data_IF_878512050547
#
_entry.id   IF_878512050547
#
_cell.length_a   1.000
_cell.length_b   1.000
_cell.length_c   1.000
_cell.angle_alpha   90.00
_cell.angle_beta   90.00
_cell.angle_gamma   90.00
#
_symmetry.space_group_name_H-M   'P 1'
#
loop_
_entity.id
_entity.type
_entity.pdbx_description
1 polymer ?
#
# COMPACT_ATOMS: atom_id res chain seq x y z
N UNK A 1 -6.25 -30.84 -0.11
CA UNK A 1 -5.08 -30.63 0.21
C UNK A 1 -4.97 -29.88 -1.57
N UNK A 2 -4.36 -28.37 -1.08
CA UNK A 2 -4.39 -27.21 -2.22
C UNK A 2 -3.44 -27.29 -2.80
N UNK A 3 -3.11 -27.94 -4.12
CA UNK A 3 -1.92 -28.13 -4.83
C UNK A 3 -1.30 -26.99 -5.28
N UNK A 4 -0.58 -26.78 -5.19
CA UNK A 4 0.44 -25.36 -6.00
C UNK A 4 1.03 -26.21 -7.15
N UNK A 5 0.46 -25.20 -8.40
CA UNK A 5 0.91 -25.74 -9.42
C UNK A 5 2.33 -25.12 -9.66
N UNK A 6 3.66 -25.93 -9.46
CA UNK A 6 4.73 -25.40 -9.88
C UNK A 6 5.06 -25.14 -11.99
N UNK A 7 5.40 -23.55 -11.58
CA UNK A 7 5.92 -22.75 -13.38
C UNK A 7 6.88 -22.57 -13.34
N UNK A 8 7.69 -22.91 -14.45
CA UNK A 8 8.77 -22.55 -14.73
C UNK A 8 8.98 -21.16 -15.36
N UNK A 9 8.34 -20.46 -15.58
CA UNK A 9 8.29 -18.85 -15.85
C UNK A 9 7.21 -18.07 -15.55
N UNK A 10 6.69 -16.87 -15.24
CA UNK A 10 5.38 -16.57 -15.22
C UNK A 10 4.56 -16.72 -15.94
N UNK A 11 4.91 -16.46 -17.67
CA UNK A 11 3.82 -16.78 -18.91
C UNK A 11 3.53 -18.13 -19.01
N UNK A 12 3.94 -19.05 -18.32
CA UNK A 12 3.64 -20.20 -17.96
C UNK A 12 2.30 -20.56 -17.25
N UNK A 13 2.09 -19.76 -16.69
CA UNK A 13 0.80 -19.10 -15.18
C UNK A 13 -0.57 -19.38 -16.14
N UNK A 14 -1.99 -19.70 -15.41
CA UNK A 14 -3.09 -19.19 -16.21
C UNK A 14 -3.50 -17.98 -16.11
N UNK A 15 -3.74 -17.19 -16.93
CA UNK A 15 -4.53 -15.41 -16.87
C UNK A 15 -5.29 -15.24 -15.43
N UNK A 16 -5.88 -16.02 -15.07
CA UNK A 16 -6.78 -15.95 -13.68
C UNK A 16 -5.94 -16.79 -12.96
N UNK A 17 -4.83 -16.58 -12.46
CA UNK A 17 -4.01 -17.30 -10.97
C UNK A 17 -3.12 -16.41 -10.51
N UNK A 18 -2.85 -16.73 -8.93
CA UNK A 18 -1.76 -16.36 -8.30
C UNK A 18 -0.72 -17.08 -8.55
N UNK A 19 0.01 -16.11 -8.80
CA UNK A 19 1.76 -16.32 -9.14
C UNK A 19 2.17 -16.09 -7.19
N UNK A 20 2.79 -17.19 -6.99
CA UNK A 20 3.43 -17.52 -5.71
C UNK A 20 4.90 -17.86 -6.27
N UNK A 21 5.60 -17.25 -5.44
CA UNK A 21 7.15 -16.37 -5.14
C UNK A 21 7.85 -17.39 -4.39
N UNK A 22 8.72 -18.41 -4.28
CA UNK A 22 9.51 -18.55 -3.27
C UNK A 22 10.68 -17.63 -3.53
N UNK A 23 11.24 -16.96 -2.44
CA UNK A 23 12.45 -16.18 -2.46
C UNK A 23 13.78 -17.01 -2.49
N UNK A 24 13.82 -18.24 -3.07
CA UNK A 24 14.71 -18.91 -3.39
C UNK A 24 15.12 -19.49 -4.97
N UNK A 25 13.44 -18.56 -5.69
CA UNK A 25 13.75 -18.62 -7.37
C UNK A 25 12.56 -19.42 -7.43
N UNK A 26 11.92 -20.59 -6.49
CA UNK A 26 11.01 -20.95 -6.98
C UNK A 26 9.32 -20.12 -7.48
N UNK A 27 8.94 -20.68 -8.80
CA UNK A 27 7.33 -19.87 -9.16
C UNK A 27 6.19 -20.84 -8.71
N UNK A 28 5.35 -20.93 -7.99
CA UNK A 28 4.00 -21.41 -8.03
C UNK A 28 3.08 -20.90 -8.92
N UNK A 29 1.45 -21.30 -9.69
CA UNK A 29 0.33 -20.51 -9.12
C UNK A 29 -0.69 -21.24 -8.54
N UNK A 30 -1.85 -20.47 -8.21
CA UNK A 30 -3.07 -21.52 -8.12
C UNK A 30 -4.16 -20.26 -8.97
N UNK A 31 -5.13 -21.25 -9.44
CA UNK A 31 -6.22 -20.47 -9.63
C UNK A 31 -6.85 -19.71 -8.76
N UNK A 32 -7.67 -18.55 -9.16
CA UNK A 32 -8.00 -17.24 -8.28
C UNK A 32 -8.94 -18.04 -7.67
N UNK A 33 -9.98 -19.19 -8.36
CA UNK A 33 -11.66 -19.26 -7.74
C UNK A 33 -10.56 -20.53 -6.39
N UNK A 34 -9.46 -20.84 -6.20
CA UNK A 34 -9.07 -21.56 -5.17
C UNK A 34 -7.84 -21.07 -3.50
N UNK A 35 -7.94 -19.34 -4.38
CA UNK A 35 -7.64 -18.40 -3.62
C UNK A 35 -7.75 -18.60 -2.09
N UNK A 36 -8.99 -18.18 -1.75
CA UNK A 36 -10.34 -18.37 -0.81
C UNK A 36 -9.69 -19.66 -0.02
N UNK A 37 -10.05 -20.62 -0.18
CA UNK A 37 -9.02 -22.21 0.44
C UNK A 37 -7.39 -22.19 1.20
N UNK A 38 -6.54 -21.88 0.01
CA UNK A 38 -5.45 -21.54 0.22
C UNK A 38 -5.28 -20.47 1.16
N UNK A 39 -5.45 -19.71 1.19
CA UNK A 39 -5.48 -18.46 2.33
C UNK A 39 -5.88 -18.65 3.97
N UNK A 40 -6.83 -19.51 3.52
CA UNK A 40 -7.32 -20.16 4.87
C UNK A 40 -6.10 -21.17 5.75
N UNK A 41 -6.08 -21.87 4.43
CA UNK A 41 -4.77 -23.09 4.75
C UNK A 41 -3.29 -22.32 5.47
N UNK A 42 -2.65 -21.02 4.78
CA UNK A 42 -2.08 -20.92 4.84
C UNK A 42 -1.63 -20.36 5.72
N UNK A 43 -2.50 -19.05 6.26
CA UNK A 43 -2.88 -18.19 7.46
C UNK A 43 -2.66 -19.19 8.32
N UNK A 44 -3.17 -20.50 8.83
CA UNK A 44 -3.27 -21.09 9.88
C UNK A 44 -1.51 -21.83 9.92
N UNK A 45 -0.33 -22.14 8.97
CA UNK A 45 0.64 -22.57 9.21
C UNK A 45 1.72 -22.14 10.25
N UNK A 46 2.26 -22.71 11.06
CA UNK A 46 2.84 -22.20 11.89
C UNK A 46 4.54 -21.75 11.24
N UNK A 47 4.88 -22.34 9.89
CA UNK A 47 6.19 -21.77 9.64
C UNK A 47 6.00 -21.74 8.26
N UNK A 48 5.84 -20.37 7.90
CA UNK A 48 5.94 -19.79 6.50
C UNK A 48 7.04 -19.68 5.94
N UNK A 49 7.22 -20.20 4.76
CA UNK A 49 7.91 -19.89 3.72
C UNK A 49 8.12 -18.51 3.48
N UNK A 50 9.41 -17.92 3.33
CA UNK A 50 9.33 -16.36 2.31
C UNK A 50 8.76 -16.34 1.30
N UNK A 51 7.22 -16.53 1.01
CA UNK A 51 6.88 -15.98 -0.26
C UNK A 51 5.95 -14.87 -0.12
N UNK A 52 6.55 -14.81 -1.99
CA UNK A 52 5.63 -13.11 -2.46
C UNK A 52 4.47 -14.08 -3.47
N UNK A 53 3.72 -12.94 -4.02
CA UNK A 53 2.23 -13.78 -4.26
C UNK A 53 2.06 -12.21 -5.80
N UNK A 54 1.26 -12.53 -7.04
CA UNK A 54 1.07 -11.31 -7.51
C UNK A 54 -0.19 -12.30 -8.68
N UNK A 55 -0.84 -11.51 -9.33
CA UNK A 55 -2.06 -12.29 -10.15
C UNK A 55 -0.89 -12.16 -11.34
N UNK A 56 -0.88 -13.54 -11.74
CA UNK A 56 -0.24 -13.70 -13.14
C UNK A 56 -0.64 -12.88 -14.42
N UNK A 57 -2.12 -12.37 -14.48
CA UNK A 57 -2.56 -10.81 -15.37
C UNK A 57 -2.10 -9.66 -14.94
N UNK A 58 -1.46 -9.59 -14.07
CA UNK A 58 -1.68 -8.43 -13.50
C UNK A 58 0.10 -7.99 -13.72
N UNK A 59 0.59 -7.53 -14.92
CA UNK A 59 1.95 -6.72 -14.91
C UNK A 59 2.58 -5.87 -14.26
N UNK A 60 1.58 -5.33 -13.48
CA UNK A 60 1.66 -4.22 -12.92
C UNK A 60 0.55 -4.12 -11.39
N UNK A 61 1.19 -3.53 -10.71
CA UNK A 61 -0.13 -3.07 -9.66
C UNK A 61 -0.17 -1.78 -8.77
N UNK A 62 -1.45 -1.34 -8.30
CA UNK A 62 -1.18 0.01 -7.42
C UNK A 62 0.23 0.09 -6.60
N UNK A 63 0.87 1.21 -6.47
CA UNK A 63 1.82 1.17 -5.53
C UNK A 63 0.79 1.63 -4.17
N UNK A 64 1.20 0.35 -3.46
CA UNK A 64 0.34 0.65 -2.11
C UNK A 64 1.98 0.24 -1.09
N UNK A 65 1.99 0.97 -0.31
CA UNK A 65 2.65 0.22 1.21
C UNK A 65 2.14 0.25 2.53
N UNK A 66 2.29 -1.47 2.96
CA UNK A 66 1.70 -1.76 3.87
C UNK A 66 2.89 -1.29 4.94
N UNK A 67 2.20 -0.66 5.96
CA UNK A 67 2.84 -0.46 7.04
C UNK A 67 2.76 -1.21 8.62
N UNK A 68 2.77 -1.90 9.21
CA UNK A 68 2.89 -2.67 10.25
C UNK A 68 3.12 -1.64 11.39
N UNK A 69 2.12 -1.89 12.08
CA UNK A 69 2.48 -1.18 13.82
C UNK A 69 2.88 -2.03 14.69
N UNK A 70 3.72 -2.19 16.15
CA UNK A 70 3.72 -3.03 17.07
C UNK A 70 3.78 -1.97 17.94
N UNK A 71 2.90 -2.39 18.84
CA UNK A 71 2.83 -1.34 20.27
C UNK A 71 2.68 -2.57 21.54
N UNK A 72 3.20 -2.00 22.53
CA UNK A 72 2.45 -2.68 24.19
C UNK A 72 1.18 -1.89 24.39
N UNK A 73 1.00 -0.89 23.77
CA UNK A 73 -0.06 0.18 24.11
C UNK A 73 -1.13 0.51 22.60
N UNK A 74 -2.24 -0.50 22.64
CA UNK A 74 -3.11 0.18 21.61
C UNK A 74 -3.44 1.52 21.32
N UNK A 75 -3.07 2.33 20.45
CA UNK A 75 -3.02 3.41 19.77
C UNK A 75 -3.62 3.56 18.95
N UNK A 76 -4.69 4.83 19.13
CA UNK A 76 -6.24 5.09 18.58
C UNK A 76 -5.18 5.52 17.01
N UNK A 77 -4.76 6.85 17.24
CA UNK A 77 -4.13 7.32 15.82
C UNK A 77 -2.81 6.93 15.29
N UNK A 78 -2.49 7.46 14.15
CA UNK A 78 -1.34 7.36 13.70
C UNK A 78 -0.10 8.58 14.06
N UNK A 79 0.90 8.07 14.17
CA UNK A 79 1.93 8.87 14.50
C UNK A 79 1.89 10.09 13.82
N UNK A 80 1.99 11.47 14.06
CA UNK A 80 2.16 12.62 12.77
C UNK A 80 3.76 12.54 12.66
N UNK A 81 4.44 12.42 14.00
CA UNK A 81 6.42 12.39 13.46
C UNK A 81 6.66 11.12 12.03
N UNK A 82 5.65 10.56 12.22
CA UNK A 82 5.86 9.00 11.28
C UNK A 82 5.00 9.44 10.04
N UNK A 83 4.08 10.14 9.88
CA UNK A 83 3.47 10.50 9.17
C UNK A 83 4.28 11.38 7.97
N UNK A 84 4.80 12.77 9.03
CA UNK A 84 6.24 13.24 8.34
C UNK A 84 7.41 12.98 7.69
N UNK A 85 7.83 11.84 8.65
CA UNK A 85 9.14 10.87 7.75
C UNK A 85 8.50 10.22 6.24
N UNK A 86 6.97 9.75 6.56
CA UNK A 86 6.81 8.94 5.16
C UNK A 86 6.47 10.32 3.90
N UNK A 87 5.78 11.51 4.36
CA UNK A 87 5.85 12.31 3.64
C UNK A 87 7.22 13.08 3.19
N UNK A 88 7.84 13.22 3.69
CA UNK A 88 9.42 13.45 3.05
C UNK A 88 10.19 12.44 2.79
N UNK A 89 10.31 11.59 2.86
CA UNK A 89 10.45 10.44 2.07
C UNK A 89 10.11 10.02 0.59
N UNK A 90 8.72 10.29 0.36
CA UNK A 90 8.09 10.00 -1.04
C UNK A 90 8.21 11.13 -1.47
N UNK A 91 8.18 12.73 -0.71
CA UNK A 91 8.74 14.01 -1.95
C UNK A 91 9.63 13.70 -2.50
N UNK A 92 10.74 13.54 -1.32
CA UNK A 92 12.41 13.43 -2.12
C UNK A 92 12.41 12.59 -2.91
N UNK A 93 11.90 10.92 -3.49
CA UNK A 93 11.85 9.66 -4.12
C UNK A 93 10.64 10.46 -5.37
N UNK A 94 9.85 10.78 -5.57
CA UNK A 94 9.29 11.10 -6.83
C UNK A 94 8.82 12.29 -7.04
N UNK A 95 9.04 13.91 -6.34
CA UNK A 95 8.91 15.24 -7.04
C UNK A 95 10.46 15.50 -8.21
N UNK A 96 11.48 14.94 -8.25
CA UNK A 96 12.43 15.08 -8.74
C UNK A 96 11.82 14.07 -10.35
N UNK A 97 11.17 12.88 -10.53
CA UNK A 97 10.89 12.41 -11.38
C UNK A 97 9.25 12.58 -11.68
N UNK A 98 8.19 13.31 -11.00
CA UNK A 98 7.20 13.26 -10.65
C UNK A 98 6.52 14.40 -10.43
N UNK A 99 6.10 15.54 -11.24
CA UNK A 99 5.64 17.32 -11.08
C UNK A 99 4.62 17.22 -9.50
N UNK A 100 3.67 16.14 -9.78
CA UNK A 100 2.71 16.18 -8.57
C UNK A 100 2.06 14.88 -8.29
N UNK A 101 2.04 14.47 -7.22
CA UNK A 101 1.03 12.64 -6.73
C UNK A 101 0.19 13.25 -5.61
N UNK A 102 -0.61 11.81 -5.69
CA UNK A 102 -1.34 11.97 -4.60
C UNK A 102 -1.12 10.86 -4.12
N UNK A 103 -0.96 10.51 -2.51
CA UNK A 103 -1.34 9.51 -2.06
C UNK A 103 -2.13 9.50 -0.53
N UNK A 104 -2.59 8.24 -0.59
CA UNK A 104 -3.84 8.03 0.82
C UNK A 104 -3.13 7.66 1.86
N UNK A 105 -3.57 7.82 3.18
CA UNK A 105 -3.55 7.05 4.12
C UNK A 105 -4.68 6.41 4.80
N UNK A 106 -4.62 5.17 4.71
CA UNK A 106 -5.75 4.22 5.07
C UNK A 106 -5.62 3.15 6.42
N UNK A 107 -5.98 3.04 7.16
CA UNK A 107 -6.58 2.80 8.52
C UNK A 107 -7.63 1.75 9.06
N UNK A 108 -7.21 0.60 9.26
CA UNK A 108 -8.35 -0.24 9.96
C UNK A 108 -8.94 -0.21 11.33
N UNK A 109 -10.51 -0.10 11.43
CA UNK A 109 -10.78 0.61 13.03
C UNK A 109 -10.37 -0.37 13.83
N UNK A 110 -9.69 -1.49 13.80
CA UNK A 110 -9.17 -2.35 14.79
C UNK A 110 -7.87 -2.94 14.47
N UNK A 111 -7.06 -2.38 13.17
CA UNK A 111 -5.94 -2.35 12.69
C UNK A 111 -4.99 -1.94 13.30
N UNK A 112 -3.90 -2.87 13.72
CA UNK A 112 -2.57 -1.68 14.35
C UNK A 112 -1.58 -0.78 12.89
N UNK A 113 -1.98 -1.57 11.96
CA UNK A 113 -1.13 -0.76 10.94
C UNK A 113 -1.90 0.18 10.03
N UNK A 114 -1.59 0.53 8.70
CA UNK A 114 -1.77 1.41 7.90
C UNK A 114 -1.28 1.35 6.47
N UNK A 115 -2.40 1.64 5.37
CA UNK A 115 -1.49 1.87 4.27
C UNK A 115 -1.47 2.81 3.74
N UNK A 116 -0.37 3.08 3.05
CA UNK A 116 -0.31 4.18 2.04
C UNK A 116 -0.84 3.63 0.62
N UNK A 117 -1.80 4.22 0.05
CA UNK A 117 -1.68 4.18 -1.26
C UNK A 117 -1.45 5.27 -2.49
N UNK A 118 -1.00 5.17 -3.52
CA UNK A 118 -0.77 5.81 -4.80
C UNK A 118 -1.66 5.62 -5.67
N UNK A 119 -2.44 6.21 -5.67
CA UNK A 119 -3.28 5.54 -6.96
C UNK A 119 -2.99 5.83 -8.26
N UNK A 120 -2.39 6.96 -8.11
CA UNK A 120 -1.61 7.73 -9.85
C UNK A 120 -1.10 6.59 -10.36
N UNK A 121 0.00 5.85 -9.32
CA UNK A 121 1.09 5.24 -9.30
C UNK A 121 0.67 3.48 -9.87
N UNK A 122 1.36 3.05 -10.77
CA UNK A 122 1.60 1.33 -10.94
C UNK A 122 2.64 1.07 -11.49
N UNK A 123 3.29 0.05 -11.23
CA UNK A 123 4.72 -0.27 -10.17
C UNK A 123 4.51 -1.98 -10.46
N UNK A 124 5.74 -2.11 -11.47
CA UNK A 124 6.02 -4.12 -12.11
C UNK A 124 6.72 -4.53 -10.73
N UNK A 125 5.88 -5.52 -10.30
CA UNK A 125 6.22 -6.41 -9.25
C UNK A 125 7.64 -6.32 -8.48
N UNK A 126 8.52 -6.51 -9.41
CA UNK A 126 10.21 -6.91 -8.91
C UNK A 126 10.47 -5.47 -8.45
N UNK A 127 10.40 -4.51 -9.60
CA UNK A 127 10.49 -3.40 -9.13
C UNK A 127 10.45 -2.26 -8.03
N UNK A 128 8.89 -3.16 -7.66
CA UNK A 128 8.35 -2.93 -6.60
C UNK A 128 8.51 -3.36 -5.12
N UNK A 129 9.45 -4.76 -5.34
CA UNK A 129 10.18 -5.38 -4.20
C UNK A 129 11.32 -4.50 -3.92
N UNK A 130 11.79 -4.09 -4.80
CA UNK A 130 13.37 -3.16 -5.37
C UNK A 130 13.20 -1.93 -4.24
N UNK A 131 12.02 -1.58 -4.63
CA UNK A 131 11.51 0.15 -4.07
C UNK A 131 11.37 -0.39 -2.34
N UNK A 132 10.44 -1.56 -2.16
CA UNK A 132 10.25 -1.63 -0.77
C UNK A 132 11.11 -1.89 0.29
N UNK A 133 12.14 -2.49 -0.53
CA UNK A 133 13.59 -3.00 0.22
C UNK A 133 14.67 -1.41 0.70
N UNK A 134 14.66 -1.00 -0.77
CA UNK A 134 14.87 0.50 -0.42
C UNK A 134 14.40 1.22 0.60
N UNK A 135 13.16 1.46 1.08
CA UNK A 135 12.34 2.42 1.71
C UNK A 135 12.24 1.38 3.28
N UNK A 136 12.58 0.09 3.15
CA UNK A 136 12.95 -0.46 4.80
C UNK A 136 13.25 0.15 5.54
N UNK A 137 14.70 0.66 4.67
CA UNK A 137 15.70 1.42 5.51
C UNK A 137 15.39 3.18 6.21
N UNK A 138 14.67 3.46 5.49
CA UNK A 138 14.22 4.85 5.82
C UNK A 138 12.92 4.72 6.37
N UNK A 139 11.97 3.91 6.20
CA UNK A 139 10.71 3.84 6.88
C UNK A 139 10.82 2.70 7.92
N UNK A 140 11.65 1.81 8.60
CA UNK A 140 11.54 0.99 9.87
C UNK A 140 11.59 2.07 10.63
N UNK A 141 10.76 2.00 11.78
CA UNK A 141 11.04 3.29 12.50
C UNK A 141 10.78 2.22 14.11
N UNK A 142 11.88 2.15 15.12
CA UNK A 142 11.90 1.25 16.55
C UNK A 142 12.31 2.04 16.97
N UNK A 143 11.28 2.58 18.22
CA UNK A 143 11.41 3.23 19.44
C UNK A 143 11.48 1.97 20.42
N UNK A 144 12.90 1.99 21.20
CA UNK A 144 12.90 0.84 22.21
C UNK A 144 11.81 0.83 23.51
N UNK A 145 11.42 -0.15 23.61
CA UNK A 145 10.00 -0.06 24.75
C UNK A 145 8.59 0.49 24.36
N UNK A 146 8.76 1.07 23.14
CA UNK A 146 7.20 1.92 23.06
C UNK A 146 6.66 1.23 21.54
N UNK A 147 7.69 0.94 20.72
CA UNK A 147 6.28 0.89 19.33
C UNK A 147 7.15 0.64 17.80
N UNK A 148 7.00 0.25 16.92
CA UNK A 148 7.96 -0.17 15.88
C UNK A 148 6.76 -0.74 15.05
N UNK A 149 7.05 0.61 13.90
CA UNK A 149 6.45 0.73 12.53
C UNK A 149 7.67 -0.23 11.35
N UNK A 150 7.06 -1.01 10.47
CA UNK A 150 7.98 -1.59 9.77
C UNK A 150 6.88 -1.84 8.53
N UNK A 151 7.36 -1.64 7.16
CA UNK A 151 7.47 -1.62 6.22
C UNK A 151 6.94 -3.33 5.53
N UNK A 152 5.80 -3.81 5.55
CA UNK A 152 5.82 -5.17 5.16
C UNK A 152 5.63 -5.19 3.38
N UNK A 153 6.65 -5.81 3.15
CA UNK A 153 7.15 -5.93 1.63
C UNK A 153 5.68 -6.81 0.94
N UNK A 154 5.64 -7.78 2.07
CA UNK A 154 4.97 -8.95 1.32
C UNK A 154 3.48 -8.72 1.24
N UNK A 155 2.76 -8.29 1.54
CA UNK A 155 1.29 -7.91 1.46
C UNK A 155 0.91 -6.99 0.61
N UNK A 156 1.75 -6.61 -0.41
CA UNK A 156 1.49 -5.71 -1.73
C UNK A 156 1.52 -6.95 -2.60
N UNK A 157 1.86 -8.01 -2.35
CA UNK A 157 1.60 -9.18 -3.40
C UNK A 157 0.51 -10.01 -3.33
N UNK A 158 0.14 -9.69 -2.44
CA UNK A 158 -1.48 -10.49 -1.74
C UNK A 158 -2.71 -9.87 -1.65
N UNK A 159 -2.57 -8.27 -2.35
CA UNK A 159 -3.84 -7.05 -2.02
C UNK A 159 -4.47 -6.98 -3.62
N UNK A 160 -4.20 -7.14 -4.43
CA UNK A 160 -5.39 -7.71 -5.68
C UNK A 160 -6.57 -8.41 -5.39
N UNK A 161 -7.21 -8.22 -4.35
CA UNK A 161 -8.40 -8.59 -3.91
C UNK A 161 -8.79 -9.32 -2.62
N UNK A 162 -8.05 -9.25 -1.86
CA UNK A 162 -8.26 -10.46 -0.71
C UNK A 162 -8.86 -9.55 0.39
N UNK A 163 -9.83 -9.82 0.99
CA UNK A 163 -10.50 -9.53 2.11
C UNK A 163 -9.32 -10.47 3.19
N UNK A 164 -8.91 -9.92 3.81
CA UNK A 164 -8.37 -10.54 4.87
C UNK A 164 -9.61 -11.41 5.95
N UNK A 165 -9.64 -12.61 5.96
CA UNK A 165 -11.20 -13.12 6.41
C UNK A 165 -11.77 -12.42 7.58
N UNK A 166 -12.61 -12.30 8.05
CA UNK A 166 -13.05 -11.20 9.10
C UNK A 166 -12.27 -9.90 9.18
N UNK A 167 -11.84 -9.20 8.83
CA UNK A 167 -11.60 -7.83 8.82
C UNK A 167 -11.90 -6.48 8.40
N UNK A 168 -12.24 -5.84 8.73
CA UNK A 168 -12.78 -4.78 8.57
C UNK A 168 -12.12 -3.89 7.18
N UNK A 169 -12.49 -3.37 6.30
CA UNK A 169 -11.94 -2.62 5.29
C UNK A 169 -10.88 -1.46 5.85
N UNK A 170 -9.86 -1.50 4.95
CA UNK A 170 -9.36 -0.24 5.36
C UNK A 170 -9.85 1.01 5.00
N UNK A 171 -9.73 2.16 5.48
CA UNK A 171 -11.04 3.32 5.62
C UNK A 171 -9.70 4.33 5.49
N UNK A 172 -9.92 5.05 4.36
CA UNK A 172 -9.11 6.41 4.37
C UNK A 172 -9.32 7.22 5.29
N UNK A 173 -8.09 7.76 6.01
CA UNK A 173 -7.73 8.74 7.12
C UNK A 173 -7.37 9.91 6.60
N UNK A 174 -6.50 9.86 5.78
CA UNK A 174 -6.03 11.48 4.99
C UNK A 174 -6.07 11.12 3.60
N UNK A 175 -6.20 12.20 2.62
CA UNK A 175 -5.77 12.50 1.58
C UNK A 175 -4.55 13.32 0.73
N UNK A 176 -3.90 13.39 0.82
CA UNK A 176 -2.28 14.16 0.79
C UNK A 176 -1.73 14.01 -0.60
N UNK A 177 -2.00 15.44 -1.20
CA UNK A 177 -1.55 16.42 -2.57
C UNK A 177 -0.13 16.41 -2.36
N UNK A 178 0.81 16.28 -3.14
CA UNK A 178 2.04 17.19 -3.03
C UNK A 178 2.16 17.72 -4.52
N UNK A 179 3.07 18.39 -5.03
CA UNK A 179 3.86 19.23 -6.16
C UNK A 179 4.82 20.04 -5.49
N UNK A 180 5.56 20.59 -6.46
CA UNK A 180 6.71 20.81 -6.41
C UNK A 180 6.84 22.30 -5.38
N UNK A 181 5.64 22.85 -5.02
CA UNK A 181 5.27 24.40 -4.11
C UNK A 181 4.46 23.98 -3.10
N UNK A 182 4.16 22.89 -3.23
CA UNK A 182 3.13 23.30 -1.98
C UNK A 182 2.30 21.21 -1.45
N UNK A 183 2.02 21.08 -0.27
CA UNK A 183 1.45 20.49 0.02
C UNK A 183 0.02 20.56 0.75
N UNK A 184 -1.29 19.60 -0.33
CA UNK A 184 -2.42 19.85 0.47
C UNK A 184 -3.28 18.77 1.20
N UNK A 185 -3.42 18.56 2.34
CA UNK A 185 -3.88 17.68 3.14
C UNK A 185 -5.46 17.59 3.52
N UNK A 186 -6.43 16.95 3.17
CA UNK A 186 -7.52 16.33 3.53
C UNK A 186 -7.62 15.33 4.56
N UNK A 187 -8.32 15.76 5.58
CA UNK A 187 -8.46 14.85 7.12
C UNK A 187 -9.66 14.53 6.85
N UNK A 188 -10.14 13.37 6.43
CA UNK A 188 -11.01 12.64 6.30
C UNK A 188 -12.46 12.09 7.46
N UNK A 189 -11.01 12.12 8.84
CA UNK A 189 -12.23 12.20 9.97
C UNK A 189 -12.19 13.68 10.66
N UNK A 190 -12.51 14.22 9.96
CA UNK A 190 -12.09 16.03 10.75
C UNK A 190 -13.09 16.44 10.72
N UNK A 191 -14.01 17.41 11.57
CA UNK A 191 -15.09 17.83 11.71
C UNK A 191 -15.03 19.26 10.92
N UNK A 192 -13.98 19.38 10.00
CA UNK A 192 -13.96 20.73 9.37
C UNK A 192 -13.62 20.31 7.93
N UNK A 193 -13.63 19.19 7.50
CA UNK A 193 -13.26 18.28 6.01
C UNK A 193 -14.07 19.58 5.29
N UNK A 194 -15.21 19.55 5.27
CA UNK A 194 -16.00 20.63 4.24
C UNK A 194 -14.81 22.10 3.93
N UNK A 195 -14.82 22.64 5.29
CA UNK A 195 -14.27 23.73 5.14
C UNK A 195 -12.57 23.65 4.48
N UNK A 196 -11.79 22.23 4.87
CA UNK A 196 -10.32 21.68 4.13
C UNK A 196 -10.91 21.89 2.62
N UNK A 197 -12.18 21.28 2.05
CA UNK A 197 -12.48 21.26 0.77
C UNK A 197 -12.83 22.59 0.08
N UNK A 198 -13.25 23.28 0.50
CA UNK A 198 -13.66 25.15 0.12
C UNK A 198 -12.36 25.55 -0.35
N UNK A 199 -11.35 25.54 1.23
CA UNK A 199 -9.74 25.91 1.16
C UNK A 199 -9.31 25.41 -0.15
N UNK A 200 -9.12 23.87 -0.15
CA UNK A 200 -8.45 23.55 -1.37
C UNK A 200 -8.84 23.83 -2.61
N UNK A 201 -10.23 23.92 -2.88
CA UNK A 201 -11.33 24.09 -4.28
C UNK A 201 -10.55 25.75 -4.56
N UNK A 202 -10.28 26.67 -3.53
CA UNK A 202 -9.56 27.88 -3.78
C UNK A 202 -8.53 27.71 -4.44
N UNK A 203 -7.48 26.87 -3.69
CA UNK A 203 -6.20 27.16 -4.39
C UNK A 203 -5.64 26.47 -5.57
N UNK A 204 -6.12 25.22 -6.04
CA UNK A 204 -6.26 24.68 -6.78
C UNK A 204 -7.17 25.49 -8.23
N UNK A 205 -8.15 26.05 -8.58
CA UNK A 205 -8.93 26.43 -9.52
C UNK A 205 -7.82 27.47 -10.48
N UNK A 206 -6.37 27.59 -10.41
CA UNK A 206 -5.50 28.40 -11.03
C UNK A 206 -4.25 27.72 -11.48
N UNK A 207 -4.23 26.15 -11.02
CA UNK A 207 -2.93 25.57 -11.77
C UNK A 207 -3.82 24.28 -12.45
N UNK A 208 -3.30 24.34 -14.28
CA UNK A 208 -4.05 23.94 -15.18
C UNK A 208 -2.87 22.39 -15.47
N UNK A 209 -2.21 22.48 -14.80
CA UNK A 209 -1.04 20.99 -14.85
C UNK A 209 -1.72 19.69 -14.31
N UNK A 210 -2.76 19.53 -13.33
CA UNK A 210 -2.94 18.57 -12.33
C UNK A 210 -3.95 18.29 -12.33
N UNK A 211 -5.27 18.75 -13.58
CA UNK A 211 -6.68 18.37 -14.20
C UNK A 211 -7.02 17.14 -14.06
N UNK A 212 -6.07 15.91 -14.43
CA UNK A 212 -6.05 14.56 -14.44
C UNK A 212 -5.97 14.10 -12.84
N UNK A 213 -5.40 14.66 -12.58
CA UNK A 213 -5.21 13.76 -10.55
C UNK A 213 -5.98 13.49 -9.61
N UNK A 214 -5.36 12.50 -9.24
CA UNK A 214 -6.76 12.00 -8.42
C UNK A 214 -7.34 12.47 -7.11
N UNK A 215 -6.42 13.73 -7.02
CA UNK A 215 -7.01 14.72 -5.98
C UNK A 215 -7.81 15.12 -6.71
N UNK A 216 -7.75 16.09 -7.78
CA UNK A 216 -8.69 17.12 -8.53
C UNK A 216 -9.92 16.40 -8.74
N UNK A 217 -10.16 14.66 -9.36
CA UNK A 217 -11.05 13.84 -9.50
C UNK A 217 -11.97 13.76 -8.62
N UNK A 218 -11.38 13.79 -7.45
CA UNK A 218 -12.05 13.41 -6.12
C UNK A 218 -12.36 14.51 -5.13
N UNK A 219 -12.39 15.67 -5.61
CA UNK A 219 -12.24 17.03 -4.68
C UNK A 219 -13.01 18.10 -5.55
N UNK A 220 -13.15 18.03 -7.10
CA UNK A 220 -13.72 18.51 -7.56
C UNK A 220 -15.44 18.08 -8.86
#
# INVERSE_FOLDING_TARGET
MISLTRVNKKEDAPLDSFLIYNLEGGIACIARENYNSFTQCWCTRENRPCLTMDLSSARQHTLILDVDYKSLVPVSSVDESYLDLIHSTLTLLFIPAIPHFTYIVAKRANGGGFHIHLPEMTIPHDDYILLCQQLQSKLNRSVRGHYEYNLDILTNGMLTGAAKPGNDPYQPIRIIYVDEKSTHTLNLKSNTLNEQFKKTKQSFKRNKANAESFFVNYCF
#
